data_IF_674559657035
#
_entry.id   IF_674559657035
#
_cell.length_a   1.000
_cell.length_b   1.000
_cell.length_c   1.000
_cell.angle_alpha   90.00
_cell.angle_beta   90.00
_cell.angle_gamma   90.00
#
_symmetry.space_group_name_H-M   'P 1'
#
loop_
_entity.id
_entity.type
_entity.pdbx_description
1 polymer ?
#
# COMPACT_ATOMS: atom_id res chain seq x y z
N UNK A 1 -10.55 -2.24 3.88
CA UNK A 1 -9.12 -1.51 3.60
C UNK A 1 -8.97 -1.78 1.86
N UNK A 2 -8.89 -1.02 1.07
CA UNK A 2 -9.02 -1.11 -0.35
C UNK A 2 -7.19 -1.51 -0.72
N UNK A 3 -7.68 -2.63 -2.11
CA UNK A 3 -5.75 -2.97 -2.41
C UNK A 3 -5.22 -1.38 -2.46
N UNK A 4 -5.64 -0.58 -3.32
CA UNK A 4 -4.93 0.80 -3.40
C UNK A 4 -4.53 1.60 -1.97
N UNK A 5 -4.92 1.46 -1.03
CA UNK A 5 -4.61 2.00 -0.01
C UNK A 5 -3.63 1.08 0.53
N UNK A 6 -3.43 -0.27 0.67
CA UNK A 6 -2.34 -0.87 1.14
C UNK A 6 -0.82 -0.60 0.09
N UNK A 7 -1.32 -0.62 -1.33
CA UNK A 7 -0.19 0.22 -2.14
C UNK A 7 0.64 0.95 -1.95
N UNK A 8 -0.33 1.89 -1.33
CA UNK A 8 0.42 3.59 -1.03
C UNK A 8 0.88 3.21 0.31
N UNK A 9 0.32 3.14 1.48
CA UNK A 9 1.20 2.34 2.48
C UNK A 9 2.20 1.72 2.21
N UNK A 10 2.36 0.72 1.06
CA UNK A 10 3.83 0.21 1.07
C UNK A 10 4.41 0.82 0.52
N UNK A 11 4.42 1.72 -0.41
CA UNK A 11 5.11 2.32 -1.26
C UNK A 11 5.72 3.13 -0.11
N UNK A 12 5.18 4.33 0.60
CA UNK A 12 5.22 5.30 0.75
C UNK A 12 5.75 5.24 2.37
N UNK A 13 4.85 4.63 2.99
CA UNK A 13 5.83 3.95 4.46
C UNK A 13 6.55 3.22 4.50
N UNK A 14 6.59 1.85 4.05
CA UNK A 14 7.40 0.32 4.15
C UNK A 14 8.69 0.44 3.32
N UNK A 15 8.55 1.65 2.28
CA UNK A 15 9.47 1.78 1.08
C UNK A 15 9.87 0.47 0.15
N UNK A 16 8.48 0.01 -0.08
CA UNK A 16 8.45 -1.79 -0.70
C UNK A 16 8.47 -0.55 -1.87
N UNK A 17 9.48 -1.75 -3.05
CA UNK A 17 9.88 -1.35 -4.30
C UNK A 17 8.66 -0.91 -5.11
N UNK A 18 8.64 0.17 -6.25
CA UNK A 18 7.75 0.70 -6.96
C UNK A 18 7.26 -0.33 -8.17
N UNK A 19 8.02 -1.57 -8.52
CA UNK A 19 7.56 -2.60 -9.39
C UNK A 19 7.16 -3.36 -8.44
N UNK A 20 7.02 -3.79 -7.20
CA UNK A 20 6.14 -4.89 -6.60
C UNK A 20 4.87 -4.29 -6.41
N UNK A 21 4.52 -2.87 -6.39
CA UNK A 21 3.28 -2.42 -5.81
C UNK A 21 2.68 -2.38 -7.11
N UNK A 22 3.07 -2.38 -8.53
CA UNK A 22 3.24 -2.28 -9.67
C UNK A 22 2.40 -3.56 -10.25
N UNK A 23 3.11 -4.78 -9.78
CA UNK A 23 2.59 -5.86 -9.76
C UNK A 23 1.72 -6.02 -9.17
N UNK A 24 1.76 -5.86 -7.51
CA UNK A 24 0.03 -5.78 -7.19
C UNK A 24 -1.33 -5.10 -7.81
N UNK A 25 -0.87 -4.10 -8.32
CA UNK A 25 -1.68 -3.92 -8.96
C UNK A 25 -2.66 -4.28 -10.13
N UNK A 26 -1.69 -4.91 -10.43
CA UNK A 26 -1.72 -5.71 -12.25
C UNK A 26 -2.87 -6.83 -11.44
N UNK A 27 -2.45 -7.31 -10.59
CA UNK A 27 -3.14 -8.64 -10.04
C UNK A 27 -4.66 -8.47 -9.46
N UNK A 28 -4.43 -7.57 -8.69
CA UNK A 28 -5.62 -6.82 -8.14
C UNK A 28 -6.96 -6.84 -9.54
N UNK A 29 -6.01 -5.91 -10.72
CA UNK A 29 -6.98 -5.91 -11.53
C UNK A 29 -7.29 -7.03 -12.51
N UNK A 30 -6.77 -8.27 -12.32
CA UNK A 30 -7.08 -9.58 -12.71
C UNK A 30 -8.01 -10.11 -11.92
N UNK A 31 -8.25 -9.67 -10.70
CA UNK A 31 -9.16 -10.48 -9.89
C UNK A 31 -10.48 -9.10 -10.23
N UNK A 32 -10.54 -8.33 -10.87
CA UNK A 32 -11.52 -7.31 -11.33
C UNK A 32 -11.73 -6.69 -12.74
N UNK A 33 -11.65 -8.02 -13.20
CA UNK A 33 -11.47 -7.97 -15.08
C UNK A 33 -12.72 -7.44 -15.54
N UNK A 34 -13.47 -7.34 -14.95
CA UNK A 34 -15.14 -6.21 -15.03
C UNK A 34 -14.92 -5.64 -14.85
N UNK A 35 -14.41 -4.60 -13.91
CA UNK A 35 -14.33 -3.58 -13.52
C UNK A 35 -13.80 -2.65 -14.40
N UNK A 36 -14.52 -1.88 -15.56
CA UNK A 36 -14.12 -0.53 -16.25
C UNK A 36 -13.92 0.54 -15.38
N UNK A 37 -14.19 0.99 -14.25
CA UNK A 37 -13.66 2.06 -13.81
C UNK A 37 -12.47 1.54 -12.33
N UNK A 38 -12.11 0.30 -12.46
CA UNK A 38 -10.72 0.07 -11.90
C UNK A 38 -10.09 1.20 -11.20
N UNK A 39 -9.03 1.48 -12.88
CA UNK A 39 -8.61 2.98 -12.92
C UNK A 39 -8.72 4.14 -11.81
N UNK A 40 -9.97 4.39 -12.07
CA UNK A 40 -10.78 5.64 -11.58
C UNK A 40 -10.45 5.03 -9.48
N UNK A 41 -11.04 3.42 -9.12
CA UNK A 41 -11.38 3.40 -7.75
C UNK A 41 -10.12 3.30 -7.25
N UNK A 42 -8.77 2.61 -8.26
CA UNK A 42 -7.30 2.51 -7.80
C UNK A 42 -6.93 3.95 -7.74
N UNK A 43 -6.77 4.98 -7.91
CA UNK A 43 -6.56 5.99 -7.91
C UNK A 43 -7.23 7.08 -6.73
N UNK A 44 -8.88 7.16 -6.36
CA UNK A 44 -9.48 7.16 -5.55
C UNK A 44 -8.67 6.61 -4.41
N UNK A 45 -8.92 4.88 -4.23
CA UNK A 45 -7.84 4.68 -2.84
C UNK A 45 -6.45 5.43 -3.10
N UNK A 46 -5.56 5.51 -3.58
CA UNK A 46 -4.25 5.66 -3.49
C UNK A 46 -4.28 6.94 -3.09
N UNK A 47 -5.44 7.73 -3.27
CA UNK A 47 -5.57 9.38 -2.62
C UNK A 47 -6.35 9.28 -1.52
N UNK A 48 -6.99 8.51 -1.08
CA UNK A 48 -7.16 8.35 0.45
C UNK A 48 -6.61 7.91 1.30
N UNK A 49 -5.45 7.03 0.76
CA UNK A 49 -4.29 6.66 1.80
C UNK A 49 -3.03 7.85 1.96
N UNK A 50 -3.31 8.76 1.04
CA UNK A 50 -2.69 10.45 1.60
C UNK A 50 -2.64 10.27 3.06
N UNK A 51 -3.68 10.88 3.79
CA UNK A 51 -3.88 11.44 4.86
C UNK A 51 -3.05 10.37 6.06
N UNK A 52 -3.21 9.18 5.59
CA UNK A 52 -2.41 8.50 6.65
C UNK A 52 -0.86 8.23 5.79
N UNK A 53 -0.14 8.83 5.07
CA UNK A 53 1.19 8.88 4.58
C UNK A 53 2.04 10.18 5.49
N UNK A 54 0.40 10.88 5.40
CA UNK A 54 1.36 11.97 5.78
C UNK A 54 0.75 12.71 6.94
N UNK A 55 -0.05 11.59 8.09
CA UNK A 55 0.14 11.29 9.59
C UNK A 55 1.72 10.80 10.06
N UNK A 56 1.84 9.32 9.00
CA UNK A 56 3.52 8.70 9.41
C UNK A 56 4.61 9.30 8.89
N UNK A 57 4.46 10.49 7.99
CA UNK A 57 5.77 11.41 7.87
C UNK A 57 5.96 12.29 9.30
N UNK A 58 4.41 12.92 9.82
CA UNK A 58 4.59 13.91 10.94
C UNK A 58 5.10 13.05 11.92
N UNK A 59 4.94 11.92 11.70
CA UNK A 59 5.35 11.23 12.93
C UNK A 59 6.95 10.79 12.84
N UNK A 60 7.35 10.07 12.04
CA UNK A 60 8.80 10.02 11.50
C UNK A 60 9.77 11.72 11.96
N UNK A 61 8.95 12.61 11.34
CA UNK A 61 9.71 13.67 11.88
C UNK A 61 9.66 13.91 13.51
N UNK A 62 8.57 14.13 14.04
CA UNK A 62 8.08 14.26 15.33
C UNK A 62 8.84 13.07 16.34
N UNK A 63 8.56 12.19 16.27
CA UNK A 63 8.80 10.87 16.95
C UNK A 63 9.18 10.01 15.86
N UNK A 64 10.95 9.54 15.92
CA UNK A 64 11.45 8.84 14.80
C UNK A 64 11.42 7.50 15.76
N UNK A 65 11.45 7.30 17.16
CA UNK A 65 11.52 5.88 17.80
C UNK A 65 10.32 5.07 17.52
N UNK A 66 9.29 5.94 17.90
CA UNK A 66 7.78 5.47 17.90
C UNK A 66 7.37 5.26 15.87
N UNK A 67 7.74 6.17 15.60
CA UNK A 67 7.68 5.58 13.92
C UNK A 67 8.41 4.79 13.52
N UNK A 68 9.76 4.28 14.04
CA UNK A 68 10.40 2.49 13.45
C UNK A 68 9.45 1.81 14.22
N UNK A 69 9.03 2.13 15.14
CA UNK A 69 8.21 0.63 16.04
C UNK A 69 6.97 0.30 15.51
N UNK A 70 6.02 1.43 15.20
CA UNK A 70 4.90 1.46 14.19
C UNK A 70 4.96 0.67 12.67
N UNK A 71 6.16 1.28 11.79
CA UNK A 71 6.43 0.40 11.07
C UNK A 71 7.05 -0.96 11.22
N UNK A 72 8.16 -1.65 11.88
CA UNK A 72 8.78 -2.68 12.16
C UNK A 72 7.30 -3.51 12.05
N UNK A 73 6.02 -3.11 12.99
CA UNK A 73 5.12 -4.29 13.35
C UNK A 73 4.36 -3.95 11.86
N UNK A 74 3.60 -3.24 11.41
CA UNK A 74 2.73 -2.72 10.34
C UNK A 74 3.23 -3.62 9.10
N UNK A 75 4.68 -2.71 8.49
CA UNK A 75 5.64 -3.19 7.63
C UNK A 75 5.38 -5.10 7.37
N UNK A 76 5.96 -5.70 7.74
CA UNK A 76 6.32 -7.41 7.45
C UNK A 76 4.71 -7.73 6.77
N UNK A 77 3.56 -7.44 7.51
CA UNK A 77 2.10 -7.90 7.04
C UNK A 77 1.59 -7.31 6.32
N UNK A 78 2.18 -6.27 5.93
CA UNK A 78 1.13 -5.62 4.46
C UNK A 78 2.61 -6.07 3.26
N UNK A 79 3.32 -6.41 3.99
CA UNK A 79 4.59 -6.65 2.78
C UNK A 79 4.23 -8.39 1.77
N UNK A 80 3.92 -9.23 3.52
CA UNK A 80 3.36 -9.99 3.27
C UNK A 80 1.62 -10.32 2.42
N UNK A 81 0.90 -9.14 2.76
CA UNK A 81 -0.50 -9.10 1.98
C UNK A 81 -0.49 -8.90 0.44
N UNK A 82 0.83 -8.36 -0.09
CA UNK A 82 1.20 -7.98 -1.14
C UNK A 82 1.46 -9.30 -1.89
N UNK A 83 2.60 -9.73 -1.42
CA UNK A 83 2.82 -10.87 -1.68
C UNK A 83 2.08 -12.28 -2.27
N UNK A 84 0.91 -12.15 -1.16
CA UNK A 84 0.11 -13.47 -1.10
C UNK A 84 -0.99 -13.04 -2.50
N UNK A 85 -1.44 -11.78 -2.71
CA UNK A 85 -1.54 -11.74 -3.55
C UNK A 85 -1.25 -11.54 -5.02
N UNK A 86 0.52 -11.60 -4.94
CA UNK A 86 1.36 -11.28 -6.32
C UNK A 86 1.50 -12.50 -6.59
N UNK A 87 1.56 -13.85 -5.78
CA UNK A 87 2.33 -15.11 -5.72
C UNK A 87 1.12 -16.08 -7.37
N UNK A 88 2.09 -16.42 -8.10
CA UNK A 88 1.16 -16.98 -8.90
C UNK A 88 0.59 -18.13 -8.18
N UNK A 89 -0.73 -18.05 -8.55
CA UNK A 89 -1.63 -19.07 -8.41
C UNK A 89 -1.18 -20.50 -9.18
#
# INVERSE_FOLDING_TARGET
MTSANIARGAADICHIDAAKVARFKDAARANFADAPDFDAEWTLGYRQAQATVDRFDKLKASNPAEYKKEIDEACPALTRGIDEVTAPQ
#
